data_IF_935321632380
#
_entry.id   IF_935321632380
#
_cell.length_a   1.000
_cell.length_b   1.000
_cell.length_c   1.000
_cell.angle_alpha   90.00
_cell.angle_beta   90.00
_cell.angle_gamma   90.00
#
_symmetry.space_group_name_H-M   'P 1'
#
loop_
_entity.id
_entity.type
_entity.pdbx_description
1 polymer ?
#
# COMPACT_ATOMS: atom_id res chain seq x y z
N UNK A 1 -25.22 -2.84 -13.93
CA UNK A 1 -23.47 -2.44 -13.67
C UNK A 1 -23.24 -0.90 -14.33
N UNK A 2 -22.54 -0.52 -13.22
CA UNK A 2 -22.39 1.00 -14.25
C UNK A 2 -20.55 1.54 -13.77
N UNK A 3 -19.95 1.87 -14.99
CA UNK A 3 -18.56 2.32 -14.84
C UNK A 3 -18.74 3.73 -13.94
N UNK A 4 -19.20 4.68 -13.37
CA UNK A 4 -18.97 5.66 -12.81
C UNK A 4 -20.51 5.56 -11.73
N UNK A 5 -21.20 4.38 -11.58
CA UNK A 5 -21.73 4.09 -10.13
C UNK A 5 -21.90 3.00 -9.87
N UNK A 6 -20.82 3.19 -8.57
CA UNK A 6 -20.71 2.21 -7.82
C UNK A 6 -19.72 1.21 -7.80
N UNK A 7 -18.92 1.90 -9.07
CA UNK A 7 -17.82 0.87 -8.96
C UNK A 7 -16.70 0.98 -7.98
N UNK A 8 -15.57 -0.23 -8.08
CA UNK A 8 -14.52 0.21 -6.98
C UNK A 8 -13.63 0.18 -7.54
N UNK A 9 -12.74 1.24 -7.56
CA UNK A 9 -11.17 1.49 -8.59
C UNK A 9 -10.56 1.26 -7.26
N UNK A 10 -8.99 0.79 -7.56
CA UNK A 10 -8.35 0.48 -6.89
C UNK A 10 -7.17 1.90 -6.43
N UNK A 11 -7.10 2.34 -7.72
CA UNK A 11 -6.49 3.92 -7.93
C UNK A 11 -7.14 4.78 -6.77
N UNK A 12 -8.07 4.97 -6.95
CA UNK A 12 -9.21 6.02 -6.32
C UNK A 12 -9.17 5.60 -5.01
N UNK A 13 -9.72 4.30 -4.71
CA UNK A 13 -8.97 3.96 -2.97
C UNK A 13 -7.74 4.39 -2.49
N UNK A 14 -6.64 4.01 -3.23
CA UNK A 14 -5.55 4.66 -3.03
C UNK A 14 -5.28 5.51 -2.35
N UNK A 15 -6.26 6.93 -3.16
CA UNK A 15 -5.65 8.50 -3.11
C UNK A 15 -6.85 8.19 -2.06
N UNK A 16 -7.90 7.94 -1.33
CA UNK A 16 -8.91 8.04 -0.03
C UNK A 16 -8.39 7.16 0.56
N UNK A 17 -7.10 5.97 1.00
CA UNK A 17 -5.97 5.56 1.85
C UNK A 17 -5.11 6.59 2.40
N UNK A 18 -4.72 7.37 1.29
CA UNK A 18 -3.76 8.60 1.51
C UNK A 18 -4.08 9.81 2.14
N UNK A 19 -5.32 10.22 1.59
CA UNK A 19 -5.94 10.95 2.55
C UNK A 19 -5.79 10.54 3.98
N UNK A 20 -6.90 9.26 3.77
CA UNK A 20 -6.90 8.96 5.47
C UNK A 20 -5.63 8.96 6.75
N UNK A 21 -4.86 8.41 6.08
CA UNK A 21 -3.56 8.50 6.62
C UNK A 21 -2.14 9.48 6.78
N UNK A 22 -2.69 10.58 6.09
CA UNK A 22 -2.34 11.71 6.41
C UNK A 22 -2.72 12.14 7.34
N UNK A 23 -4.54 12.00 7.91
CA UNK A 23 -5.09 12.73 8.69
C UNK A 23 -4.81 11.96 10.04
N UNK A 24 -3.65 10.44 10.25
CA UNK A 24 -3.67 9.99 11.29
C UNK A 24 -4.52 8.32 11.03
N UNK A 25 -5.89 8.66 10.03
CA UNK A 25 -6.93 7.38 10.31
C UNK A 25 -6.13 6.04 9.10
N UNK A 26 -5.00 5.26 9.75
CA UNK A 26 -4.61 4.32 9.16
C UNK A 26 -4.96 3.33 9.66
N UNK A 27 -6.05 2.91 9.71
CA UNK A 27 -7.05 1.99 10.20
C UNK A 27 -7.89 1.69 9.02
N UNK A 28 -8.06 2.99 8.60
CA UNK A 28 -9.18 2.81 7.08
C UNK A 28 -8.27 2.77 6.03
N UNK A 29 -6.88 3.13 5.87
CA UNK A 29 -5.99 2.82 4.70
C UNK A 29 -5.88 1.11 4.92
N UNK A 30 -5.45 0.62 6.27
CA UNK A 30 -5.43 -1.17 6.64
C UNK A 30 -6.16 -1.92 6.01
N UNK A 31 -7.42 -1.50 6.15
CA UNK A 31 -8.79 -1.93 5.54
C UNK A 31 -8.97 -2.18 3.93
N UNK A 32 -8.77 -0.89 3.39
CA UNK A 32 -8.34 -1.08 2.12
C UNK A 32 -7.50 -1.57 1.28
N UNK A 33 -6.30 -1.38 1.68
CA UNK A 33 -5.56 -2.66 1.39
C UNK A 33 -5.82 -3.99 1.84
N UNK A 34 -5.93 -4.00 3.11
CA UNK A 34 -6.32 -5.91 2.64
C UNK A 34 -7.96 -6.41 1.83
N UNK A 35 -9.26 -4.99 2.08
CA UNK A 35 -10.25 -5.38 0.60
C UNK A 35 -9.67 -5.83 -0.19
N UNK A 36 -8.56 -5.26 -0.85
CA UNK A 36 -8.30 -5.21 -1.94
C UNK A 36 -7.19 -6.04 -2.65
N UNK A 37 -6.26 -6.78 -1.10
CA UNK A 37 -5.35 -8.14 -1.30
C UNK A 37 -6.48 -9.11 -1.72
N UNK A 38 -7.78 -9.05 -0.43
CA UNK A 38 -8.68 -10.08 -0.62
C UNK A 38 -9.31 -10.26 -2.15
N UNK A 39 -9.51 -9.09 -2.59
CA UNK A 39 -9.70 -8.91 -4.10
C UNK A 39 -9.12 -9.76 -4.75
N UNK A 40 -8.11 -9.61 -5.09
CA UNK A 40 -7.12 -10.10 -6.05
C UNK A 40 -6.53 -11.63 -5.80
N UNK A 41 -7.16 -12.01 -4.73
CA UNK A 41 -7.11 -13.93 -4.50
C UNK A 41 -7.66 -14.10 -5.59
N UNK A 42 -8.82 -13.54 -5.93
CA UNK A 42 -10.11 -13.99 -7.14
C UNK A 42 -9.75 -13.85 -8.35
N UNK A 43 -8.38 -12.86 -8.78
CA UNK A 43 -8.32 -12.05 -9.99
C UNK A 43 -7.53 -13.34 -10.33
N UNK A 44 -7.20 -13.56 -12.02
CA UNK A 44 -6.45 -14.38 -12.51
C UNK A 44 -4.93 -13.47 -12.81
N UNK A 45 -4.17 -14.21 -12.58
CA UNK A 45 -2.77 -13.88 -11.85
C UNK A 45 -2.45 -12.79 -10.39
N UNK A 46 -3.42 -12.98 -10.06
CA UNK A 46 -4.08 -11.36 -8.52
C UNK A 46 -3.39 -10.68 -9.36
N UNK A 47 -3.81 -9.90 -10.52
CA UNK A 47 -3.38 -8.60 -10.47
C UNK A 47 -5.40 -7.72 -10.77
N UNK A 48 -5.10 -6.28 -9.91
CA UNK A 48 -6.02 -5.49 -9.85
C UNK A 48 -6.58 -5.23 -10.84
N UNK A 49 -7.81 -4.88 -11.74
CA UNK A 49 -7.94 -4.40 -12.86
C UNK A 49 -8.40 -3.24 -12.93
N UNK A 50 -8.58 -2.32 -13.66
CA UNK A 50 -9.46 -0.89 -13.54
C UNK A 50 -10.17 -0.57 -12.63
N UNK A 51 -11.05 -1.34 -12.10
CA UNK A 51 -12.25 -1.35 -11.43
C UNK A 51 -12.83 -3.11 -11.01
N UNK A 52 -13.66 -2.78 -9.92
CA UNK A 52 -14.61 -3.87 -9.90
C UNK A 52 -16.36 -3.36 -9.78
N UNK A 53 -17.10 -4.18 -9.86
CA UNK A 53 -18.46 -3.67 -9.67
C UNK A 53 -18.46 -3.54 -7.85
N UNK A 54 -19.53 -2.41 -7.40
CA UNK A 54 -19.45 -2.14 -6.11
C UNK A 54 -20.45 -3.06 -5.64
N UNK A 55 -21.00 -4.09 -5.53
CA UNK A 55 -21.77 -4.91 -5.13
C UNK A 55 -21.32 -5.65 -3.75
N UNK A 56 -22.57 -6.34 -2.97
CA UNK A 56 -21.95 -6.34 -1.61
C UNK A 56 -21.19 -7.98 -1.88
N UNK A 57 -20.09 -7.51 -0.92
CA UNK A 57 -19.36 -9.26 -1.09
C UNK A 57 -20.29 -10.12 -0.65
N UNK A 58 -20.20 -11.38 -1.27
CA UNK A 58 -20.57 -12.83 -0.94
C UNK A 58 -19.78 -13.81 -0.39
N UNK A 59 -20.14 -14.38 0.95
CA UNK A 59 -19.51 -15.99 1.69
C UNK A 59 -19.11 -16.37 0.13
N UNK A 60 -17.30 -16.84 -0.01
CA UNK A 60 -17.34 -18.15 -0.78
C UNK A 60 -16.99 -17.48 -1.93
N UNK A 61 -17.25 -16.17 -2.30
CA UNK A 61 -17.41 -15.89 -3.99
C UNK A 61 -16.38 -14.44 -4.35
N UNK A 62 -15.67 -14.41 -5.42
CA UNK A 62 -15.00 -13.56 -6.04
C UNK A 62 -15.99 -12.07 -6.05
N UNK A 63 -15.26 -10.64 -6.37
CA UNK A 63 -15.76 -9.96 -6.37
C UNK A 63 -16.46 -10.05 -7.90
N UNK A 64 -17.71 -9.46 -8.14
CA UNK A 64 -18.20 -9.32 -9.36
C UNK A 64 -17.39 -8.48 -10.24
N UNK A 65 -16.62 -9.06 -11.37
CA UNK A 65 -16.28 -8.02 -12.49
C UNK A 65 -16.55 -7.10 -13.27
N UNK A 66 -16.01 -6.24 -13.58
CA UNK A 66 -16.50 -5.16 -14.69
C UNK A 66 -16.20 -5.77 -16.12
N UNK A 67 -17.56 -5.88 -16.86
CA UNK A 67 -16.67 -6.84 -17.99
C UNK A 67 -16.00 -5.69 -19.25
N UNK A 68 -16.05 -5.18 -19.40
CA UNK A 68 -15.05 -4.21 -19.95
C UNK A 68 -13.58 -3.95 -19.26
N UNK A 69 -13.18 -3.98 -18.01
CA UNK A 69 -12.23 -3.39 -17.44
C UNK A 69 -10.99 -3.84 -18.15
N UNK A 70 -10.18 -2.47 -18.04
CA UNK A 70 -8.61 -3.25 -17.94
C UNK A 70 -8.19 -4.00 -17.30
N UNK A 71 -7.31 -4.68 -17.92
CA UNK A 71 -6.33 -5.86 -16.99
C UNK A 71 -5.01 -6.43 -17.72
N UNK A 72 -3.73 -5.93 -16.90
CA UNK A 72 -4.10 -5.06 -16.24
C UNK A 72 -3.84 -3.17 -16.48
N UNK A 73 -3.59 -2.57 -15.73
CA UNK A 73 -4.70 -1.32 -15.93
C UNK A 73 -3.02 -0.55 -15.14
N UNK A 74 -2.50 0.75 -15.61
CA UNK A 74 -1.32 1.08 -14.80
C UNK A 74 -1.34 1.60 -13.52
N UNK A 75 -2.97 2.24 -12.99
CA UNK A 75 -3.05 3.02 -12.15
C UNK A 75 -3.43 1.90 -10.57
N UNK A 76 -3.89 0.86 -11.44
CA UNK A 76 -4.27 -0.02 -10.49
C UNK A 76 -3.02 -1.08 -9.81
N UNK A 77 -2.31 -0.98 -11.14
CA UNK A 77 -0.91 -1.51 -10.40
C UNK A 77 -0.09 -0.93 -9.80
N UNK A 78 0.00 0.05 -9.55
CA UNK A 78 0.41 1.62 -8.84
C UNK A 78 0.03 1.64 -7.53
N UNK A 79 -1.33 1.48 -7.77
CA UNK A 79 -2.42 2.26 -6.64
C UNK A 79 -1.38 1.22 -5.36
N UNK A 80 -1.52 0.04 -5.61
CA UNK A 80 -0.55 -0.93 -4.11
C UNK A 80 0.37 -0.30 -3.46
N UNK A 81 1.56 0.14 -4.46
CA UNK A 81 2.62 0.79 -3.73
C UNK A 81 2.03 2.47 -2.62
N UNK A 82 1.06 3.08 -3.38
CA UNK A 82 0.84 3.87 -2.53
C UNK A 82 0.04 3.67 -1.11
N UNK A 83 -0.82 2.62 -1.50
CA UNK A 83 -1.66 2.12 -0.35
C UNK A 83 -0.29 1.56 1.37
N UNK A 84 0.91 0.43 0.50
CA UNK A 84 2.00 0.55 1.18
C UNK A 84 2.52 1.47 1.97
N UNK A 85 3.07 2.61 1.08
CA UNK A 85 3.30 3.71 1.20
C UNK A 85 2.69 4.45 2.80
N UNK A 86 0.87 4.55 2.35
CA UNK A 86 0.29 5.12 3.49
C UNK A 86 0.26 4.62 4.36
N UNK A 87 0.57 3.34 4.47
CA UNK A 87 0.19 2.08 6.10
C UNK A 87 1.62 2.70 6.52
N UNK A 88 2.55 2.82 6.19
CA UNK A 88 3.83 2.94 6.39
C UNK A 88 3.47 4.51 7.26
N UNK A 89 3.43 5.39 6.50
CA UNK A 89 3.53 7.01 6.93
C UNK A 89 4.59 6.87 5.95
N UNK A 90 5.15 6.19 5.33
CA UNK A 90 6.44 6.67 4.62
C UNK A 90 6.77 7.53 3.79
N UNK A 91 7.87 8.62 4.06
CA UNK A 91 8.18 10.21 3.61
C UNK A 91 9.52 9.75 3.22
N UNK A 92 9.87 9.94 1.94
CA UNK A 92 11.33 10.13 1.20
C UNK A 92 11.67 11.66 0.95
N UNK A 93 12.27 12.34 2.01
CA UNK A 93 12.63 14.05 1.81
C UNK A 93 14.20 13.58 1.53
N UNK A 94 14.23 13.47 0.04
CA UNK A 94 15.58 13.38 -0.54
C UNK A 94 16.44 14.78 -0.23
N UNK A 95 16.31 15.91 -0.14
CA UNK A 95 17.02 17.37 -0.31
C UNK A 95 17.36 17.68 1.41
N UNK A 96 16.78 16.73 2.25
CA UNK A 96 17.36 16.98 3.49
C UNK A 96 17.85 15.09 4.33
N UNK A 97 18.11 14.71 2.97
CA UNK A 97 19.13 13.12 3.17
C UNK A 97 18.02 12.52 4.43
N UNK A 98 16.64 12.71 4.15
CA UNK A 98 15.69 11.77 5.36
C UNK A 98 14.67 10.72 4.74
N UNK A 99 14.42 10.09 5.59
CA UNK A 99 13.62 9.21 5.45
C UNK A 99 12.60 8.70 6.32
N UNK A 100 11.80 8.89 6.79
CA UNK A 100 10.83 8.73 7.85
C UNK A 100 9.26 8.14 7.72
N UNK A 101 9.17 7.26 9.08
CA UNK A 101 7.89 6.21 9.12
C UNK A 101 7.02 7.08 10.11
N UNK A 102 5.80 7.55 9.87
CA UNK A 102 4.70 8.03 10.89
C UNK A 102 3.92 6.58 10.91
N UNK A 103 3.83 6.36 12.53
CA UNK A 103 2.91 5.28 13.06
C UNK A 103 2.91 4.27 11.98
N UNK A 104 4.09 3.74 11.61
CA UNK A 104 3.72 2.42 10.39
C UNK A 104 2.99 1.28 11.03
N UNK A 105 1.76 0.72 9.99
CA UNK A 105 0.77 -0.41 10.05
C UNK A 105 1.13 -1.30 9.06
N UNK A 106 0.69 -2.52 8.95
CA UNK A 106 1.16 -3.67 8.20
C UNK A 106 -0.30 -4.60 8.36
N UNK A 107 -0.28 -4.56 7.10
CA UNK A 107 -1.86 -6.10 7.09
C UNK A 107 -1.43 -7.52 8.20
N UNK A 108 -2.40 -8.30 8.71
CA UNK A 108 -1.94 -8.82 8.93
C UNK A 108 -1.21 -10.38 8.40
N UNK A 109 -1.41 -10.17 6.71
CA UNK A 109 -1.03 -11.09 5.92
C UNK A 109 0.86 -10.91 5.60
N UNK A 110 0.95 -9.65 5.71
CA UNK A 110 2.08 -9.10 5.62
C UNK A 110 3.03 -8.92 6.84
N UNK A 111 3.77 -10.08 6.81
CA UNK A 111 4.55 -10.04 7.90
C UNK A 111 5.95 -9.42 7.95
N UNK A 112 6.25 -9.24 6.70
CA UNK A 112 7.92 -8.80 6.55
C UNK A 112 8.32 -8.23 5.33
N UNK A 113 8.83 -7.29 5.03
CA UNK A 113 9.16 -5.97 4.29
C UNK A 113 10.47 -5.84 3.92
N UNK A 114 11.76 -6.01 2.51
CA UNK A 114 12.74 -5.77 2.47
C UNK A 114 12.06 -4.91 1.60
N UNK A 115 13.26 -3.59 2.06
CA UNK A 115 13.58 -2.45 0.72
C UNK A 115 15.03 -2.64 0.75
N UNK A 116 15.15 -2.86 -0.42
CA UNK A 116 16.85 -2.85 -1.21
C UNK A 116 17.02 -1.98 -2.00
N UNK A 117 18.14 -1.52 -2.18
CA UNK A 117 18.86 -0.64 -2.90
C UNK A 117 17.67 0.86 -2.73
N UNK A 118 17.22 1.02 -1.85
CA UNK A 118 16.64 2.48 -1.61
C UNK A 118 17.45 3.56 -2.01
N UNK A 119 17.32 4.61 -3.12
CA UNK A 119 18.55 5.36 -3.19
C UNK A 119 17.97 7.53 -2.79
N UNK A 120 18.61 7.39 -2.19
CA UNK A 120 18.23 8.64 -1.49
C UNK A 120 19.33 9.94 -1.47
N UNK A 121 19.05 10.96 -2.38
CA UNK A 121 20.23 11.63 -2.64
C UNK A 121 20.94 10.72 -3.18
N UNK A 122 22.39 10.74 -2.25
CA UNK A 122 23.69 10.19 -2.53
C UNK A 122 23.53 9.17 -2.20
N UNK A 123 22.85 8.59 -0.94
CA UNK A 123 22.57 7.38 0.05
C UNK A 123 21.85 6.50 -1.00
N UNK A 124 22.12 5.37 -0.32
CA UNK A 124 21.64 4.12 -0.58
C UNK A 124 21.30 3.10 1.15
N UNK A 125 20.39 2.84 0.78
CA UNK A 125 20.12 2.04 2.24
C UNK A 125 18.76 0.48 2.02
N UNK A 126 19.18 -0.11 2.65
CA UNK A 126 18.37 -1.71 2.92
C UNK A 126 17.48 -1.77 4.29
N UNK A 127 16.26 -1.93 4.13
CA UNK A 127 15.38 -1.74 5.17
C UNK A 127 14.67 -3.18 5.29
N UNK A 128 14.63 -3.62 6.72
CA UNK A 128 13.82 -4.80 7.01
C UNK A 128 13.04 -4.21 7.66
N UNK A 129 11.55 -4.25 7.70
CA UNK A 129 10.25 -3.84 8.36
C UNK A 129 9.64 -5.21 8.27
N UNK A 130 9.20 -5.60 10.11
CA UNK A 130 8.80 -6.65 10.54
C UNK A 130 7.55 -6.09 11.27
N UNK A 131 6.03 -6.94 11.13
CA UNK A 131 5.07 -6.39 11.83
C UNK A 131 5.03 -7.28 12.91
N UNK A 132 4.91 -6.79 13.94
CA UNK A 132 4.31 -6.88 15.73
C UNK A 132 2.57 -6.59 15.55
N UNK A 133 2.67 -7.17 17.02
CA UNK A 133 1.10 -6.83 17.27
C UNK A 133 0.63 -5.81 17.35
N UNK A 134 1.60 -4.66 18.11
CA UNK A 134 0.79 -2.93 17.72
C UNK A 134 1.57 -2.40 17.04
N UNK A 135 2.86 -2.53 16.32
CA UNK A 135 3.70 -1.62 15.85
C UNK A 135 4.30 -2.31 14.56
N UNK A 136 5.04 -1.56 14.05
CA UNK A 136 6.30 -2.38 12.54
C UNK A 136 7.33 -2.03 13.05
N UNK A 137 8.52 -2.80 13.69
CA UNK A 137 9.77 -2.50 13.80
C UNK A 137 10.63 -2.75 12.34
N UNK A 138 11.25 -1.44 12.55
CA UNK A 138 12.13 -1.21 10.65
C UNK A 138 13.63 -1.20 11.18
N UNK A 139 14.79 -1.77 10.66
CA UNK A 139 15.71 -2.36 10.86
C UNK A 139 16.56 -1.98 9.39
N UNK A 140 17.72 -1.13 9.91
CA UNK A 140 18.57 -0.70 8.80
C UNK A 140 19.72 -1.99 8.62
N UNK A 141 19.70 -2.49 7.48
CA UNK A 141 20.13 -3.87 7.09
C UNK A 141 21.33 -3.33 6.00
N UNK A 142 21.45 -2.24 5.51
CA UNK A 142 22.67 -1.30 4.84
C UNK A 142 22.07 -0.49 5.29
N UNK A 143 23.61 0.51 5.01
CA UNK A 143 23.45 2.08 4.86
C UNK A 143 24.75 2.63 4.39
N UNK A 144 24.84 3.26 3.44
CA UNK A 144 25.50 3.56 2.04
C UNK A 144 25.62 5.28 2.23
N UNK A 145 26.37 6.35 2.65
CA UNK A 145 26.02 7.76 2.32
C UNK A 145 25.39 7.68 3.50
N UNK A 146 25.01 9.29 3.50
CA UNK A 146 24.20 9.96 4.73
C UNK A 146 22.99 10.12 4.24
N UNK A 147 22.10 9.54 5.32
CA UNK A 147 21.25 9.74 5.31
C UNK A 147 20.38 9.17 6.87
N UNK A 148 19.19 10.97 7.38
CA UNK A 148 18.29 10.21 8.51
C UNK A 148 17.52 9.16 8.33
N UNK A 149 17.14 8.19 9.23
CA UNK A 149 16.25 7.20 9.13
C UNK A 149 14.99 7.92 10.18
N UNK A 150 13.88 7.83 10.81
CA UNK A 150 13.24 8.32 11.60
C UNK A 150 11.86 7.49 11.35
N UNK A 151 11.49 6.98 13.06
CA UNK A 151 10.43 6.10 13.32
C UNK A 151 9.82 7.57 14.44
N UNK A 152 8.78 7.34 14.05
CA UNK A 152 7.76 8.23 15.20
C UNK A 152 6.72 7.29 15.20
N UNK A 153 6.56 7.07 16.37
CA UNK A 153 5.53 5.90 16.86
C UNK A 153 4.12 6.57 17.31
#
# INVERSE_FOLDING_TARGET
MSYHNGSVWPHDNALIAAGMASYGFKQGALKILCGLFDASRYLELHRLPELLCGFSRRPGEGPTLYPVACSPQTWSSVALFLLLQSCLGLRIEAPLARLSFSQPVLPPFLKHIEIKNLKIGDAVVDLSLERHAKDVGINVLRREGRVEIVVTK
#
